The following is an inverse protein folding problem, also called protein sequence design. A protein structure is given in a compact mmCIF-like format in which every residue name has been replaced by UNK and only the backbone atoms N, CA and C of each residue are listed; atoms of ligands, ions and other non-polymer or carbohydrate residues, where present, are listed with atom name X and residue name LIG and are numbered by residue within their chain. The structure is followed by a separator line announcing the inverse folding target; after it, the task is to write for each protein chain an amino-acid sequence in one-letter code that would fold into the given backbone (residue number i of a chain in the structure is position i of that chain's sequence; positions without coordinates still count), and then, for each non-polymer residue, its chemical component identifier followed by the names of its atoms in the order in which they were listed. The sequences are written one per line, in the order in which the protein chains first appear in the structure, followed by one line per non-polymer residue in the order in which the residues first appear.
data_IF_528435884979
#
_entry.id   IF_528435884979
#
_cell.length_a   1.000
_cell.length_b   1.000
_cell.length_c   1.000
_cell.angle_alpha   90.00
_cell.angle_beta   90.00
_cell.angle_gamma   90.00
#
_symmetry.space_group_name_H-M   'P 1'
#
loop_
_entity.id
_entity.type
_entity.pdbx_description
1 polymer ?
#
# COMPACT_ATOMS: atom_id res chain seq x y z
N UNK A 1 -2.05 10.54 14.40
CA UNK A 1 -1.28 8.99 14.31
C UNK A 1 0.40 9.50 13.73
N UNK A 2 1.13 9.01 13.95
CA UNK A 2 2.03 8.26 13.19
C UNK A 2 2.27 7.75 12.07
N UNK A 3 2.28 8.14 10.55
CA UNK A 3 2.15 7.13 9.66
C UNK A 3 2.87 7.03 8.22
N UNK A 4 3.52 6.17 8.32
CA UNK A 4 4.65 5.89 7.41
C UNK A 4 4.39 5.62 6.05
N UNK A 5 4.76 6.37 4.78
CA UNK A 5 4.53 6.05 3.31
C UNK A 5 4.99 5.01 2.51
N UNK A 6 4.97 4.27 2.09
CA UNK A 6 5.54 3.22 1.54
C UNK A 6 5.35 3.46 -0.23
N UNK A 7 5.85 4.09 -0.71
CA UNK A 7 5.99 4.20 -1.99
C UNK A 7 6.67 3.55 -2.77
N UNK A 8 5.90 2.64 -3.50
CA UNK A 8 6.98 1.60 -4.51
C UNK A 8 6.58 2.27 -6.28
N UNK A 9 6.07 3.12 -6.39
CA UNK A 9 6.22 3.99 -7.70
C UNK A 9 7.76 3.94 -7.83
N UNK A 10 8.11 3.57 -9.28
CA UNK A 10 9.37 4.58 -9.75
C UNK A 10 8.83 6.28 -10.07
N UNK A 11 7.86 6.18 -10.38
CA UNK A 11 7.21 7.87 -10.61
C UNK A 11 7.43 8.46 -9.25
N UNK A 12 7.70 8.22 -8.04
CA UNK A 12 7.98 8.92 -6.78
C UNK A 12 6.62 9.92 -6.81
N UNK A 13 6.83 10.96 -6.15
CA UNK A 13 5.83 11.87 -6.05
C UNK A 13 4.86 12.01 -7.21
N UNK A 14 4.87 12.07 -8.25
CA UNK A 14 4.22 12.44 -9.77
C UNK A 14 3.48 10.80 -9.99
N UNK A 15 3.36 9.88 -9.01
CA UNK A 15 2.83 8.38 -9.41
C UNK A 15 1.19 8.64 -9.00
N UNK A 16 0.81 8.25 -10.30
CA UNK A 16 -1.18 8.21 -9.97
C UNK A 16 -1.56 7.99 -8.88
N UNK A 17 -0.99 6.45 -7.97
CA UNK A 17 -1.53 6.46 -6.86
C UNK A 17 -0.77 6.78 -5.48
N UNK A 18 0.10 8.07 -5.36
CA UNK A 18 0.75 9.02 -4.75
C UNK A 18 -0.59 10.22 -4.83
N UNK A 19 -1.33 10.25 -5.90
CA UNK A 19 -2.47 11.09 -5.80
C UNK A 19 -3.74 10.94 -5.03
N UNK A 20 -3.59 9.39 -5.25
CA UNK A 20 -4.85 9.25 -4.30
C UNK A 20 -4.32 9.25 -3.18
N UNK A 21 -2.99 8.56 -2.73
CA UNK A 21 -2.80 8.36 -1.17
C UNK A 21 -2.35 10.00 -0.80
N UNK A 22 -2.56 11.12 -0.79
CA UNK A 22 -2.12 12.46 -0.85
C UNK A 22 -3.63 12.48 -0.85
N UNK A 23 -4.87 12.41 -1.20
CA UNK A 23 -5.97 12.83 -1.59
C UNK A 23 -6.55 11.57 0.04
N UNK A 24 -6.10 10.65 0.27
CA UNK A 24 -6.66 10.02 1.38
C UNK A 24 -5.69 10.78 3.08
N UNK A 25 -4.68 10.83 2.64
CA UNK A 25 -4.16 11.88 4.05
C UNK A 25 -4.56 12.59 4.57
N UNK A 26 -5.27 14.23 3.10
CA UNK A 26 -6.01 14.64 3.41
C UNK A 26 -7.10 14.25 4.15
N UNK A 27 -7.38 13.51 3.58
CA UNK A 27 -9.11 13.75 4.53
C UNK A 27 -8.88 13.14 6.08
N UNK A 28 -7.68 12.10 6.31
CA UNK A 28 -7.29 11.80 7.95
C UNK A 28 -6.76 13.17 8.62
N UNK A 29 -6.19 14.58 7.83
CA UNK A 29 -5.85 15.34 8.07
C UNK A 29 -6.87 16.51 8.59
N UNK A 30 -8.07 16.08 7.88
CA UNK A 30 -9.48 16.75 8.58
C UNK A 30 -10.35 16.41 9.74
N UNK A 31 -9.71 15.25 10.27
CA UNK A 31 -10.17 14.78 11.20
C UNK A 31 -9.33 14.61 12.97
N UNK A 32 -8.20 15.11 12.29
CA UNK A 32 -6.97 15.22 13.58
C UNK A 32 -5.47 14.93 12.45
N UNK A 33 -4.39 16.03 13.42
CA UNK A 33 -3.32 16.30 13.06
C UNK A 33 -2.68 14.55 12.67
N UNK A 34 -1.89 14.92 11.53
CA UNK A 34 -0.81 12.94 11.45
C UNK A 34 0.26 13.45 11.45
N UNK A 35 1.46 12.80 11.88
CA UNK A 35 2.71 12.94 11.39
C UNK A 35 3.13 12.20 10.34
N UNK A 36 3.43 12.46 8.94
CA UNK A 36 3.32 11.32 8.19
C UNK A 36 4.74 11.74 7.37
N UNK A 37 5.40 10.79 7.09
CA UNK A 37 6.57 10.62 6.71
C UNK A 37 6.50 9.82 5.02
N UNK A 38 6.63 10.25 3.78
CA UNK A 38 6.74 9.33 2.72
C UNK A 38 8.51 8.73 2.51
N UNK A 39 7.73 7.61 1.76
CA UNK A 39 9.71 7.01 1.32
C UNK A 39 9.15 6.70 -0.07
N UNK A 40 9.91 7.21 -0.86
CA UNK A 40 9.99 6.63 -2.14
C UNK A 40 11.14 5.25 -1.63
N UNK A 41 10.45 4.24 -2.06
CA UNK A 41 11.38 2.87 -2.24
C UNK A 41 12.24 2.87 -3.52
N UNK A 42 12.12 3.33 -4.14
CA UNK A 42 13.03 3.62 -5.69
C UNK A 42 14.27 4.63 -5.09
N UNK A 43 14.19 5.04 -4.06
CA UNK A 43 15.47 5.77 -4.17
C UNK A 43 16.04 5.33 -2.84
N UNK A 44 15.56 3.79 -1.88
CA UNK A 44 16.53 3.29 -1.11
C UNK A 44 17.48 2.23 -1.34
N UNK A 45 18.65 2.09 -0.64
CA UNK A 45 19.44 1.09 -1.24
C UNK A 45 18.72 -0.06 0.14
N UNK A 46 18.13 -1.17 -0.90
CA UNK A 46 18.13 -2.27 -0.37
C UNK A 46 17.79 -3.43 -0.82
N UNK A 47 19.06 -4.30 -0.15
CA UNK A 47 19.42 -5.74 -0.92
C UNK A 47 18.58 -6.76 -0.92
N UNK A 48 18.85 -7.72 -1.64
CA UNK A 48 17.48 -8.60 -1.57
C UNK A 48 18.18 -9.68 -0.72
N UNK A 49 16.63 -9.72 -0.09
CA UNK A 49 17.26 -10.94 1.15
C UNK A 49 17.60 -12.50 0.36
N UNK A 50 18.26 -13.21 1.08
CA UNK A 50 18.78 -13.96 0.59
C UNK A 50 18.67 -15.34 1.47
N UNK A 51 17.57 -15.01 2.35
CA UNK A 51 17.16 -16.44 2.94
C UNK A 51 17.92 -17.19 3.93
N UNK A 52 19.07 -16.29 4.37
CA UNK A 52 20.11 -16.63 5.38
C UNK A 52 19.17 -17.09 6.35
N UNK A 53 18.55 -16.50 7.03
CA UNK A 53 17.85 -16.55 8.41
C UNK A 53 18.68 -16.16 9.74
N UNK A 54 19.72 -15.30 9.05
CA UNK A 54 20.52 -14.42 10.67
C UNK A 54 19.81 -13.85 11.43
N UNK A 55 19.19 -13.00 10.54
CA UNK A 55 18.04 -12.18 11.60
C UNK A 55 17.44 -12.74 12.56
N UNK A 56 16.63 -14.27 11.88
CA UNK A 56 15.91 -14.38 12.90
C UNK A 56 16.22 -15.58 13.61
N UNK A 57 17.67 -15.61 14.02
CA UNK A 57 18.80 -16.20 14.57
C UNK A 57 19.24 -15.21 15.82
N UNK A 58 19.35 -14.15 15.30
CA UNK A 58 20.34 -12.63 15.90
C UNK A 58 19.53 -11.76 16.52
N UNK A 59 18.30 -12.27 16.95
CA UNK A 59 17.41 -11.10 17.66
C UNK A 59 17.05 -9.88 16.99
N UNK A 60 16.73 -10.07 14.99
CA UNK A 60 16.46 -8.69 14.49
C UNK A 60 17.30 -8.27 13.57
N UNK A 61 18.80 -8.58 13.77
CA UNK A 61 19.88 -8.11 13.09
C UNK A 61 20.21 -8.99 11.82
N UNK A 62 20.17 -8.03 10.97
CA UNK A 62 20.60 -8.74 9.22
C UNK A 62 21.97 -7.95 8.79
N UNK A 63 22.60 -9.29 8.40
CA UNK A 63 23.80 -9.60 7.33
C UNK A 63 24.04 -7.62 6.79
N UNK A 64 23.16 -7.69 5.95
CA UNK A 64 23.48 -6.83 5.10
C UNK A 64 22.64 -4.83 5.67
N UNK A 65 23.96 -4.03 5.40
CA UNK A 65 24.31 -3.20 5.94
C UNK A 65 23.47 -1.70 4.89
N UNK A 66 22.37 -2.05 5.06
CA UNK A 66 21.78 -1.16 4.19
C UNK A 66 20.50 -0.42 5.27
N UNK A 67 19.76 0.52 4.14
CA UNK A 67 18.80 1.47 4.35
C UNK A 67 17.60 0.79 5.46
N UNK A 68 17.48 -0.83 4.86
CA UNK A 68 16.48 -1.20 6.10
C UNK A 68 16.40 -1.55 7.23
N UNK A 69 17.29 -1.28 8.12
CA UNK A 69 17.61 -0.78 9.30
C UNK A 69 17.11 -0.16 9.63
N UNK A 70 17.10 1.37 10.02
CA UNK A 70 16.36 2.46 9.55
C UNK A 70 14.76 2.27 9.73
N UNK A 71 14.30 1.89 8.26
CA UNK A 71 13.01 1.45 7.89
C UNK A 71 12.76 0.69 8.70
N UNK A 72 13.14 -0.70 9.39
CA UNK A 72 12.57 -1.11 10.76
C UNK A 72 11.94 -0.66 11.81
N UNK A 73 13.16 0.23 12.36
CA UNK A 73 12.93 1.33 13.59
C UNK A 73 11.55 2.40 13.21
N UNK A 74 11.49 3.00 11.93
CA UNK A 74 10.67 3.50 11.65
C UNK A 74 8.78 2.72 11.86
N UNK A 75 8.84 1.44 11.30
CA UNK A 75 7.75 0.41 11.54
C UNK A 75 7.69 0.75 12.84
N UNK A 76 8.50 0.21 13.83
CA UNK A 76 8.24 0.12 15.02
C UNK A 76 7.48 1.38 16.01
N UNK A 77 7.70 2.70 15.34
CA UNK A 77 7.19 3.36 15.72
C UNK A 77 6.18 4.13 14.90
N UNK A 78 5.66 3.20 13.94
CA UNK A 78 4.45 3.72 13.19
C UNK A 78 3.01 3.28 13.82
N UNK A 79 2.14 3.94 13.77
CA UNK A 79 0.78 3.90 13.66
C UNK A 79 0.05 3.29 12.56
N UNK A 80 0.34 3.51 11.67
CA UNK A 80 -0.02 3.03 10.01
C UNK A 80 0.55 3.18 9.05
N UNK A 81 0.76 2.19 8.46
CA UNK A 81 1.58 1.75 6.92
C UNK A 81 0.92 1.84 5.79
N UNK A 82 1.10 2.93 5.13
CA UNK A 82 0.45 2.83 4.07
C UNK A 82 1.28 2.63 2.79
N UNK A 83 0.97 1.01 1.89
CA UNK A 83 1.33 0.86 1.06
C UNK A 83 1.17 0.83 -0.39
N UNK A 84 1.87 2.33 -1.11
CA UNK A 84 1.21 3.14 -2.03
C UNK A 84 1.83 2.45 -3.58
N UNK A 85 1.17 1.73 -4.35
CA UNK A 85 1.87 1.20 -5.57
C UNK A 85 1.18 1.21 -6.73
N UNK A 86 1.59 0.91 -7.98
CA UNK A 86 0.81 0.37 -9.06
C UNK A 86 1.01 -0.42 -9.20
N UNK A 87 0.08 -1.35 -10.06
CA UNK A 87 -0.39 -3.24 -10.02
C UNK A 87 1.02 -3.31 -11.52
N UNK A 88 1.78 -3.90 -10.90
CA UNK A 88 2.96 -4.54 -12.05
C UNK A 88 2.85 -5.67 -12.24
N UNK A 89 2.47 -6.16 -12.96
CA UNK A 89 2.52 -8.11 -13.77
C UNK A 89 1.51 -8.33 -12.45
N UNK A 90 0.50 -8.06 -12.31
CA UNK A 90 -0.51 -8.57 -11.19
C UNK A 90 -0.66 -8.43 -10.19
N UNK A 91 0.79 -7.94 -9.81
CA UNK A 91 1.33 -7.57 -8.26
C UNK A 91 2.31 -6.56 -7.76
N UNK A 92 2.61 -6.74 -6.66
CA UNK A 92 3.66 -5.26 -6.06
C UNK A 92 5.00 -5.15 -6.93
N UNK A 93 5.32 -3.80 -7.25
CA UNK A 93 6.58 -3.78 -7.70
C UNK A 93 8.05 -4.44 -6.94
N UNK A 94 8.44 -4.49 -7.65
CA UNK A 94 10.15 -4.80 -7.09
C UNK A 94 10.58 -4.23 -5.93
N UNK A 95 10.82 -3.33 -5.97
CA UNK A 95 10.99 -1.95 -4.70
C UNK A 95 10.53 -2.36 -3.28
N UNK A 96 9.21 -2.44 -3.73
CA UNK A 96 7.73 -3.24 -3.17
C UNK A 96 8.05 -4.54 -2.25
N UNK A 97 8.27 -5.38 -2.95
CA UNK A 97 8.35 -6.61 -2.77
C UNK A 97 10.12 -6.82 -2.00
N UNK A 98 11.25 -6.09 -2.75
CA UNK A 98 12.19 -6.23 -1.91
C UNK A 98 12.09 -5.67 -0.57
N UNK A 99 11.70 -4.43 -0.23
CA UNK A 99 11.20 -4.14 1.19
C UNK A 99 10.39 -5.02 1.81
N UNK A 100 9.49 -5.73 1.33
CA UNK A 100 8.50 -6.68 2.53
C UNK A 100 9.35 -8.29 3.08
N UNK A 101 10.36 -8.54 1.69
CA UNK A 101 11.01 -9.41 1.99
C UNK A 101 11.81 -9.28 3.52
N UNK A 102 12.53 -8.11 3.54
CA UNK A 102 13.37 -7.93 4.21
C UNK A 102 12.85 -7.29 5.59
N UNK A 103 11.70 -7.55 5.78
CA UNK A 103 10.71 -7.41 7.43
C UNK A 103 11.23 -8.69 8.26
N UNK A 104 11.53 -9.72 7.41
CA UNK A 104 12.04 -10.97 8.46
C UNK A 104 12.61 -10.80 9.93
N UNK A 105 13.74 -9.43 9.94
CA UNK A 105 14.11 -9.06 11.14
C UNK A 105 12.88 -9.08 12.23
N UNK A 106 11.60 -8.57 12.06
CA UNK A 106 10.77 -8.80 13.04
C UNK A 106 10.11 -9.70 13.44
N UNK A 107 10.47 -10.89 13.16
CA UNK A 107 9.94 -11.94 13.32
C UNK A 107 11.06 -12.85 13.60
N UNK A 108 10.48 -14.07 14.15
CA UNK A 108 11.67 -14.77 15.24
C UNK A 108 11.38 -16.33 14.07
N UNK A 109 12.49 -17.03 14.04
CA UNK A 109 11.86 -19.13 13.84
C UNK A 109 11.12 -19.26 14.73
N UNK A 110 10.78 -19.21 15.58
CA UNK A 110 9.51 -19.72 16.43
C UNK A 110 8.16 -19.51 15.06
N UNK A 111 6.70 -20.56 15.39
CA UNK A 111 5.94 -20.42 14.99
C UNK A 111 4.63 -20.91 15.96
N UNK A 112 3.90 -20.34 15.34
CA UNK A 112 2.74 -20.92 16.53
C UNK A 112 1.39 -20.60 15.53
N UNK A 113 0.43 -21.86 16.32
CA UNK A 113 -0.79 -21.76 15.29
C UNK A 113 -2.01 -20.69 15.48
N UNK A 114 -2.09 -20.43 13.99
CA UNK A 114 -3.42 -19.42 14.51
C UNK A 114 -4.14 -19.35 13.64
N UNK A 115 -5.71 -20.37 14.28
CA UNK A 115 -6.44 -20.86 12.95
C UNK A 115 -5.96 -22.25 12.61
N UNK A 116 -5.96 -22.21 10.87
CA UNK A 116 -5.79 -23.25 10.41
C UNK A 116 -4.13 -22.98 9.65
N UNK A 117 -4.22 -22.18 10.08
CA UNK A 117 -2.48 -22.00 9.38
C UNK A 117 -1.22 -21.51 10.40
N UNK A 118 0.33 -21.62 10.21
CA UNK A 118 1.07 -21.06 11.03
C UNK A 118 1.44 -19.84 10.82
N UNK A 119 1.90 -19.24 11.28
CA UNK A 119 2.57 -17.84 11.67
C UNK A 119 4.50 -17.57 12.23
N UNK A 120 4.80 -16.98 11.86
CA UNK A 120 6.30 -17.01 12.55
C UNK A 120 5.83 -15.82 13.85
N UNK A 121 6.38 -16.29 15.62
CA UNK A 121 6.32 -15.10 16.47
C UNK A 121 7.22 -13.71 16.42
N UNK A 122 6.29 -12.75 16.26
CA UNK A 122 6.70 -11.79 16.44
C UNK A 122 8.39 -11.49 16.91
N UNK A 123 8.99 -10.90 17.07
CA UNK A 123 10.19 -10.21 17.83
C UNK A 123 9.35 -8.70 18.74
N UNK A 124 8.58 -8.01 18.37
CA UNK A 124 8.11 -6.80 19.11
C UNK A 124 6.47 -7.16 18.98
N UNK A 125 5.76 -5.89 19.72
CA UNK A 125 4.56 -5.81 19.46
C UNK A 125 4.01 -5.03 18.62
N UNK A 126 3.52 -5.45 17.47
CA UNK A 126 2.76 -5.03 16.34
C UNK A 126 0.95 -5.15 16.32
N UNK A 127 0.53 -5.04 17.48
CA UNK A 127 -1.08 -4.81 17.70
C UNK A 127 -1.43 -4.06 17.65
N UNK A 128 -1.08 -2.57 17.76
CA UNK A 128 -1.44 -1.38 17.21
C UNK A 128 -1.17 -0.80 15.76
N UNK A 129 -0.74 -1.16 14.98
CA UNK A 129 -0.15 -1.29 13.93
C UNK A 129 -1.20 -1.29 12.49
N UNK A 130 -1.14 -0.61 12.11
CA UNK A 130 -2.38 -0.86 10.86
C UNK A 130 -1.79 -0.70 9.49
N UNK A 131 -2.75 -1.32 8.74
CA UNK A 131 -1.74 -1.40 7.67
C UNK A 131 -3.31 -1.09 6.26
N UNK A 132 -2.61 -0.29 5.37
CA UNK A 132 -3.60 0.32 4.53
C UNK A 132 -2.62 -0.15 3.17
N UNK A 133 -3.47 -0.71 2.40
CA UNK A 133 -3.18 -1.02 0.74
C UNK A 133 -3.75 0.20 -0.24
N UNK A 134 -2.92 0.77 -0.93
CA UNK A 134 -3.61 1.76 -1.91
C UNK A 134 -2.71 2.02 -3.57
N UNK A 135 -3.53 0.47 -4.05
CA UNK A 135 -3.15 -0.06 -5.32
C UNK A 135 -3.93 0.46 -6.35
N UNK A 136 -3.17 0.88 -7.80
CA UNK A 136 -3.99 1.40 -8.85
C UNK A 136 -3.45 0.61 -10.31
N UNK A 137 -4.59 0.51 -11.18
CA UNK A 137 -3.87 -0.16 -12.18
C UNK A 137 -4.31 0.57 -13.49
N UNK A 138 -4.08 -0.10 -15.12
CA UNK A 138 -3.96 1.16 -15.99
C UNK A 138 -5.09 0.08 -16.78
N UNK A 139 -6.08 -0.87 -15.91
CA UNK A 139 -6.82 -1.84 -16.29
C UNK A 139 -8.53 -0.70 -16.44
N UNK A 140 -9.30 -1.50 -17.16
CA UNK A 140 -10.70 -0.29 -17.28
C UNK A 140 -11.80 -0.91 -15.76
N UNK A 141 -11.10 -1.97 -15.39
CA UNK A 141 -12.03 -2.19 -14.46
C UNK A 141 -10.93 -3.10 -13.13
N UNK A 142 -11.43 -3.42 -11.99
CA UNK A 142 -10.85 -4.27 -10.98
C UNK A 142 -10.92 -5.76 -11.00
N UNK A 143 -11.88 -6.41 -11.90
CA UNK A 143 -11.98 -7.91 -12.12
C UNK A 143 -10.88 -8.48 -13.01
N UNK A 144 -10.40 -9.46 -12.47
CA UNK A 144 -8.66 -10.55 -12.48
C UNK A 144 -7.81 -9.76 -12.84
N UNK A 145 -7.76 -8.55 -11.80
CA UNK A 145 -6.30 -7.81 -12.18
C UNK A 145 -5.79 -7.32 -10.86
N UNK A 146 -6.54 -7.33 -9.39
CA UNK A 146 -6.15 -7.00 -8.15
C UNK A 146 -5.83 -8.43 -7.30
N UNK A 147 -6.86 -9.31 -7.78
CA UNK A 147 -6.76 -10.20 -6.76
C UNK A 147 -5.48 -11.58 -6.25
N UNK A 148 -4.30 -10.97 -6.29
CA UNK A 148 -2.88 -11.59 -6.49
C UNK A 148 -2.62 -10.79 -5.80
N UNK A 149 -2.34 -8.96 -5.81
CA UNK A 149 -1.91 -8.68 -4.81
C UNK A 149 -2.42 -8.35 -3.73
N UNK A 150 -4.46 -8.07 -3.67
CA UNK A 150 -4.66 -8.54 -2.76
C UNK A 150 -4.87 -9.78 -1.96
N UNK A 151 -4.69 -10.86 -2.18
CA UNK A 151 -4.00 -12.06 -1.95
C UNK A 151 -2.60 -11.92 -1.17
N UNK A 152 -1.93 -11.20 -1.46
CA UNK A 152 -0.74 -11.48 -1.16
C UNK A 152 -0.49 -10.71 0.34
N UNK A 153 -1.43 -9.41 -0.13
CA UNK A 153 -1.74 -8.25 1.35
C UNK A 153 -1.85 -8.72 2.24
N UNK A 154 -3.34 -9.33 2.14
CA UNK A 154 -3.49 -10.04 3.47
C UNK A 154 -3.05 -11.47 4.31
N UNK A 155 -2.39 -11.74 3.13
CA UNK A 155 -1.49 -13.14 3.64
C UNK A 155 -0.44 -12.51 4.42
N UNK A 156 0.01 -11.52 4.11
CA UNK A 156 1.35 -10.47 4.78
C UNK A 156 1.21 -9.63 6.64
N UNK A 157 0.12 -9.46 6.01
CA UNK A 157 -0.68 -8.22 6.94
C UNK A 157 -2.16 -8.85 7.17
N UNK A 158 -2.09 -10.40 8.35
CA UNK A 158 -3.76 -10.68 8.27
C UNK A 158 -4.82 -9.96 9.07
N UNK A 159 -3.95 -8.95 10.06
CA UNK A 159 -5.17 -8.02 10.74
C UNK A 159 -4.57 -6.86 10.98
N UNK A 160 -5.94 -6.10 10.85
CA UNK A 160 -6.01 -4.42 11.03
C UNK A 160 -6.23 -4.04 9.64
N UNK A 161 -5.97 -4.86 8.41
CA UNK A 161 -5.77 -4.25 7.16
C UNK A 161 -6.92 -3.08 6.24
N UNK A 162 -6.63 -2.42 5.76
CA UNK A 162 -7.78 -1.98 4.82
C UNK A 162 -7.14 -1.74 3.33
N UNK A 163 -8.06 -1.92 2.28
CA UNK A 163 -7.51 -2.47 1.13
C UNK A 163 -8.34 -1.07 0.35
N UNK A 164 -7.47 -0.38 -1.04
CA UNK A 164 -8.58 0.38 -1.82
C UNK A 164 -7.77 -0.36 -3.13
N UNK A 165 -8.60 -0.63 -3.96
CA UNK A 165 -7.75 -0.92 -5.16
C UNK A 165 -8.71 0.07 -6.60
N UNK A 166 -8.06 0.46 -7.25
CA UNK A 166 -8.28 1.67 -7.95
C UNK A 166 -8.01 1.24 -9.69
N UNK A 167 -9.58 0.96 -10.58
CA UNK A 167 -8.49 0.71 -12.18
C UNK A 167 -8.55 2.21 -12.79
N UNK A 168 -8.01 1.83 -14.03
CA UNK A 168 -8.26 3.57 -14.74
C UNK A 168 -6.46 4.33 -13.97
N UNK A 169 -6.24 4.29 -13.06
CA UNK A 169 -5.38 4.50 -12.03
C UNK A 169 -4.32 5.94 -12.91
N UNK A 170 -3.96 5.78 -14.52
CA UNK A 170 -3.23 6.53 -15.34
C UNK A 170 -3.63 7.79 -15.49
N UNK A 171 -4.95 7.96 -15.75
CA UNK A 171 -6.01 8.94 -15.86
C UNK A 171 -5.72 10.06 -14.53
N UNK A 172 -5.22 9.90 -13.45
CA UNK A 172 -5.12 10.43 -12.78
C UNK A 172 -3.72 11.31 -12.43
N UNK A 173 -2.88 10.99 -13.46
CA UNK A 173 -1.79 12.30 -14.24
C UNK A 173 -2.68 13.51 -15.73
N UNK A 174 -4.06 12.90 -15.89
CA UNK A 174 -4.62 13.20 -17.38
C UNK A 174 -5.08 14.57 -16.73
N UNK A 175 -4.61 16.02 -17.38
CA UNK A 175 -5.74 17.05 -17.44
C UNK A 175 -6.81 16.94 -17.98
N UNK A 176 -7.06 16.49 -18.82
CA UNK A 176 -8.23 16.27 -19.77
C UNK A 176 -9.47 15.19 -18.67
N UNK A 177 -8.72 14.25 -18.07
CA UNK A 177 -9.80 13.88 -17.40
C UNK A 177 -10.26 14.13 -15.81
N UNK A 178 -9.74 15.13 -15.69
CA UNK A 178 -10.01 15.84 -14.43
C UNK A 178 -11.95 16.17 -13.73
N UNK A 179 -12.74 16.16 -14.65
CA UNK A 179 -13.64 15.71 -14.87
C UNK A 179 -14.27 14.54 -14.11
N UNK A 180 -13.82 13.65 -14.16
CA UNK A 180 -13.87 12.13 -13.93
C UNK A 180 -12.96 11.67 -12.47
N UNK A 181 -11.54 12.14 -12.57
CA UNK A 181 -10.53 11.94 -11.58
C UNK A 181 -10.87 12.49 -10.30
N UNK A 182 -11.45 14.24 -10.38
CA UNK A 182 -11.81 14.90 -8.98
C UNK A 182 -12.88 14.25 -8.21
N UNK A 183 -13.79 13.51 -8.45
CA UNK A 183 -14.93 13.32 -7.76
C UNK A 183 -14.01 12.15 -7.08
N UNK A 184 -13.64 11.00 -8.26
CA UNK A 184 -12.79 10.35 -7.61
C UNK A 184 -12.14 10.89 -6.17
N UNK A 185 -11.06 11.22 -6.41
CA UNK A 185 -10.06 11.64 -5.64
C UNK A 185 -11.64 12.74 -4.11
N UNK A 186 -12.28 13.15 -4.39
CA UNK A 186 -12.91 13.65 -3.47
C UNK A 186 -14.11 12.27 -2.38
N UNK A 187 -14.01 11.02 -2.99
CA UNK A 187 -14.23 10.08 -2.42
C UNK A 187 -13.24 9.47 -1.83
N UNK A 188 -12.06 9.47 -2.23
CA UNK A 188 -10.73 8.72 -1.46
C UNK A 188 -10.78 9.89 0.17
N UNK A 189 -10.84 11.78 -0.44
CA UNK A 189 -10.36 12.08 0.91
C UNK A 189 -11.76 11.63 2.03
N UNK A 190 -12.89 11.57 1.16
CA UNK A 190 -13.92 11.21 2.57
C UNK A 190 -13.41 10.37 2.80
N UNK A 191 -12.87 8.82 2.10
CA UNK A 191 -12.53 7.85 2.58
C UNK A 191 -11.18 7.57 4.27
N UNK A 192 -10.64 8.59 3.28
CA UNK A 192 -9.24 9.11 5.04
C UNK A 192 -9.85 10.02 6.01
N UNK A 193 -11.04 10.53 5.71
CA UNK A 193 -11.69 11.40 6.72
C UNK A 193 -12.55 10.01 7.52
N UNK A 194 -13.44 9.34 7.36
CA UNK A 194 -13.92 8.35 8.09
C UNK A 194 -12.81 7.01 8.31
N UNK A 195 -11.62 6.79 7.90
CA UNK A 195 -11.03 6.12 8.14
C UNK A 195 -10.56 6.66 9.67
N UNK A 196 -10.12 8.09 9.41
CA UNK A 196 -9.13 8.84 11.18
C UNK A 196 -10.39 8.53 11.83
N UNK A 197 -11.86 8.98 12.04
CA UNK A 197 -12.77 9.07 12.89
C UNK A 197 -12.70 7.37 13.33
N UNK A 198 -13.29 6.35 12.87
CA UNK A 198 -13.59 5.35 13.40
C UNK A 198 -12.50 3.85 12.77
N UNK A 199 -11.75 4.55 12.24
CA UNK A 199 -10.46 3.06 11.85
C UNK A 199 -11.08 2.11 10.68
N UNK A 200 -11.91 2.23 10.19
CA UNK A 200 -12.90 2.35 9.42
C UNK A 200 -13.44 3.08 7.77
N UNK A 201 -13.55 2.26 7.03
CA UNK A 201 -14.28 2.44 5.25
C UNK A 201 -15.35 1.65 5.68
N UNK A 202 -16.69 2.70 5.33
CA UNK A 202 -17.89 1.96 4.65
C UNK A 202 -17.79 1.05 3.34
N UNK A 203 -18.15 0.18 3.42
CA UNK A 203 -18.25 -1.01 2.01
C UNK A 203 -19.23 -0.22 0.87
N UNK A 204 -19.87 0.69 0.90
CA UNK A 204 -20.60 1.48 -0.33
C UNK A 204 -19.48 2.81 -0.72
N UNK A 205 -18.60 3.31 0.33
CA UNK A 205 -17.90 4.18 -0.21
C UNK A 205 -16.66 3.03 -0.53
N UNK A 206 -16.43 2.60 -0.21
CA UNK A 206 -15.00 1.75 -1.24
C UNK A 206 -15.56 1.02 -2.26
N UNK A 207 -16.70 0.49 -2.16
CA UNK A 207 -17.21 0.61 -3.77
C UNK A 207 -16.98 1.12 -4.72
N UNK A 208 -17.79 2.55 -4.72
CA UNK A 208 -17.58 3.54 -5.38
C UNK A 208 -16.03 3.81 -5.86
N UNK A 209 -15.14 3.48 -4.74
CA UNK A 209 -13.94 4.13 -5.13
C UNK A 209 -13.33 2.97 -6.24
N UNK A 210 -13.73 1.58 -5.86
CA UNK A 210 -13.18 0.68 -6.57
C UNK A 210 -13.55 0.23 -7.66
N UNK A 211 -15.17 1.41 -8.32
CA UNK A 211 -15.69 1.17 -9.71
C UNK A 211 -14.58 1.98 -10.58
N UNK A 212 -15.10 1.24 -11.93
CA UNK A 212 -14.37 2.24 -13.10
C UNK A 212 -15.07 3.72 -12.67
N UNK A 213 -13.82 4.73 -13.06
CA UNK A 213 -14.56 6.10 -13.71
C UNK A 213 -15.64 6.77 -14.77
N UNK A 214 -15.41 5.44 -16.35
CA UNK A 214 -15.81 5.94 -17.26
C UNK A 214 -15.95 4.27 -17.84
N UNK A 215 -17.37 4.25 -19.01
CA UNK A 215 -17.29 3.15 -19.54
C UNK A 215 -16.05 1.85 -20.13
N UNK A 216 -16.08 0.85 -19.56
CA UNK A 216 -14.74 -0.02 -20.35
C UNK A 216 -14.13 0.25 -21.65
N UNK A 217 -15.36 0.54 -22.17
CA UNK A 217 -15.31 0.26 -23.93
C UNK A 217 -14.22 1.03 -23.89
N UNK A 218 -14.85 2.72 -23.44
CA UNK A 218 -14.39 4.56 -23.60
C UNK A 218 -12.83 4.14 -23.29
N UNK A 219 -12.82 3.47 -22.01
CA UNK A 219 -11.22 3.80 -21.39
C UNK A 219 -10.18 2.61 -22.90
N UNK A 220 -10.58 1.50 -22.85
CA UNK A 220 -9.75 0.70 -24.18
C UNK A 220 -9.89 1.42 -25.33
N UNK A 221 -10.59 2.67 -25.64
CA UNK A 221 -9.77 3.32 -27.11
C UNK A 221 -9.22 4.41 -26.45
N UNK A 222 -9.06 4.90 -25.26
CA UNK A 222 -8.44 5.86 -25.06
C UNK A 222 -6.82 5.27 -24.97
N UNK A 223 -6.83 4.29 -24.07
CA UNK A 223 -5.45 3.43 -23.85
C UNK A 223 -4.84 2.87 -25.43
N UNK A 224 -5.72 2.92 -26.22
CA UNK A 224 -5.80 2.22 -27.60
C UNK A 224 -4.89 3.22 -28.61
N UNK A 225 -5.15 4.28 -27.95
CA UNK A 225 -5.13 6.26 -28.79
C UNK A 225 -6.15 6.11 -29.99
N UNK A 226 -7.22 5.92 -29.90
CA UNK A 226 -8.53 5.15 -30.55
C UNK A 226 -9.26 6.51 -30.31
N UNK A 227 -8.75 7.52 -29.06
CA UNK A 227 -9.85 8.42 -28.76
C UNK A 227 -9.18 9.90 -28.53
#
# INVERSE_FOLDING_TARGET
MKIMVLNGSPKRETSDTMCMTRAFIKGMNEAGENAVHTIHLIDRHIEYCTGCFSCMKNGGECIHKDDMKGLLEEILESDLLIFSFPLYCYGMPAPMKAFIDRTLPLSSMAMRKVGERYEHVEQADFSHLKYLMICGCGFPNSQHNFELAVAQFKLCFPNHHTIITVPESPMFNVLEAAPVTKPRLALIRQAGRRYAESGKIEPELLEQICSPMIPEDVYAKIANGEA
#
